data_IF_492606977951
#
_entry.id   IF_492606977951
#
_cell.length_a   1.000
_cell.length_b   1.000
_cell.length_c   1.000
_cell.angle_alpha   90.00
_cell.angle_beta   90.00
_cell.angle_gamma   90.00
#
_symmetry.space_group_name_H-M   'P 1'
#
loop_
_entity.id
_entity.type
_entity.pdbx_description
1 polymer ?
#
# COMPACT_ATOMS: atom_id res chain seq x y z
N UNK A 1 -26.51 -6.05 -39.19
CA UNK A 1 -25.17 -5.88 -38.04
C UNK A 1 -25.45 -6.05 -36.69
N UNK A 2 -25.27 -7.13 -35.90
CA UNK A 2 -25.73 -7.88 -34.53
C UNK A 2 -24.61 -6.99 -33.91
N UNK A 3 -25.41 -5.69 -32.40
CA UNK A 3 -25.07 -5.58 -31.54
C UNK A 3 -24.92 -6.82 -30.53
N UNK A 4 -23.87 -7.10 -30.28
CA UNK A 4 -23.84 -8.12 -29.22
C UNK A 4 -23.86 -7.34 -27.43
N UNK A 5 -25.50 -7.89 -27.05
CA UNK A 5 -25.36 -7.26 -26.08
C UNK A 5 -24.40 -8.22 -24.88
N UNK A 6 -23.57 -7.60 -23.97
CA UNK A 6 -23.33 -8.54 -23.16
C UNK A 6 -23.85 -8.19 -21.45
N UNK A 7 -24.32 -9.56 -21.20
CA UNK A 7 -24.94 -9.69 -20.09
C UNK A 7 -24.22 -9.52 -18.60
N UNK A 8 -24.33 -9.09 -17.52
CA UNK A 8 -23.67 -9.19 -16.41
C UNK A 8 -23.78 -10.74 -15.81
N UNK A 9 -22.62 -11.36 -16.07
CA UNK A 9 -22.52 -12.77 -15.42
C UNK A 9 -22.03 -12.12 -13.87
N UNK A 10 -22.85 -12.45 -12.44
CA UNK A 10 -22.39 -12.01 -11.31
C UNK A 10 -21.96 -13.58 -10.96
N UNK A 11 -20.51 -13.32 -10.94
CA UNK A 11 -19.67 -14.17 -10.19
C UNK A 11 -18.08 -14.26 -9.74
N UNK A 12 -17.65 -13.77 -8.53
CA UNK A 12 -16.73 -14.46 -8.03
C UNK A 12 -15.28 -12.88 -8.70
N UNK A 13 -15.04 -12.54 -7.50
CA UNK A 13 -13.89 -10.83 -7.29
C UNK A 13 -12.61 -11.59 -6.85
N UNK A 14 -11.57 -12.37 -7.64
CA UNK A 14 -10.37 -13.03 -7.20
C UNK A 14 -9.43 -11.65 -7.52
N UNK A 15 -8.33 -11.75 -6.29
CA UNK A 15 -7.48 -10.07 -6.27
C UNK A 15 -6.35 -10.66 -7.23
N UNK A 16 -6.52 -11.12 -7.77
CA UNK A 16 -5.45 -11.13 -9.48
C UNK A 16 -6.88 -11.68 -10.09
N UNK A 17 -7.21 -10.91 -10.98
CA UNK A 17 -7.78 -11.40 -11.91
C UNK A 17 -8.00 -12.22 -13.00
N UNK A 18 -8.43 -13.00 -13.51
CA UNK A 18 -7.86 -14.60 -14.05
C UNK A 18 -7.59 -13.79 -15.93
N UNK A 19 -7.84 -12.81 -15.90
CA UNK A 19 -7.19 -11.79 -17.15
C UNK A 19 -5.75 -10.66 -17.08
N UNK A 20 -5.37 -11.08 -15.92
CA UNK A 20 -3.84 -10.31 -15.74
C UNK A 20 -3.07 -11.43 -15.15
N UNK A 21 -3.34 -12.85 -16.15
CA UNK A 21 -2.57 -13.97 -15.69
C UNK A 21 -2.01 -14.25 -16.89
N UNK A 22 -1.24 -13.76 -18.27
CA UNK A 22 -1.17 -13.98 -19.11
C UNK A 22 -0.39 -15.30 -19.30
N UNK A 23 -0.59 -15.85 -20.69
CA UNK A 23 0.22 -17.12 -20.45
C UNK A 23 1.48 -17.18 -20.42
N UNK A 24 2.69 -17.84 -19.55
CA UNK A 24 3.89 -18.07 -19.95
C UNK A 24 4.53 -18.05 -20.96
N UNK A 25 5.30 -17.44 -21.13
CA UNK A 25 6.27 -17.51 -22.68
C UNK A 25 7.73 -17.53 -22.17
N UNK A 26 8.59 -18.10 -22.92
CA UNK A 26 9.81 -18.88 -22.86
C UNK A 26 10.75 -17.85 -22.79
N UNK A 27 11.39 -17.88 -21.79
CA UNK A 27 12.28 -17.09 -21.57
C UNK A 27 14.21 -17.93 -21.29
N UNK A 28 15.16 -17.53 -22.46
CA UNK A 28 15.95 -17.89 -22.09
C UNK A 28 17.03 -16.40 -21.65
N UNK A 29 18.30 -17.23 -20.97
CA UNK A 29 19.71 -16.64 -20.72
C UNK A 29 19.50 -15.90 -19.40
N UNK A 30 20.75 -16.26 -18.41
CA UNK A 30 22.04 -15.83 -18.22
C UNK A 30 22.18 -14.87 -17.44
N UNK A 31 22.43 -15.61 -16.02
CA UNK A 31 22.51 -14.96 -14.53
C UNK A 31 23.59 -13.55 -14.71
N UNK A 32 23.24 -12.33 -14.21
CA UNK A 32 24.23 -11.33 -13.53
C UNK A 32 23.04 -10.71 -12.67
N UNK A 33 23.45 -10.71 -11.29
CA UNK A 33 22.70 -9.47 -10.26
C UNK A 33 22.40 -8.32 -10.02
N UNK A 34 21.39 -7.55 -11.11
CA UNK A 34 21.12 -6.02 -10.69
C UNK A 34 19.68 -6.00 -10.29
N UNK A 35 19.12 -4.92 -9.81
CA UNK A 35 17.84 -3.94 -9.83
C UNK A 35 17.19 -4.37 -10.99
N UNK A 36 17.37 -4.69 -12.37
CA UNK A 36 17.08 -4.99 -13.66
C UNK A 36 15.98 -6.29 -13.13
N UNK A 37 16.06 -6.77 -12.35
CA UNK A 37 14.86 -8.53 -12.13
C UNK A 37 13.66 -7.46 -11.77
N UNK A 38 13.25 -6.58 -11.10
CA UNK A 38 12.12 -5.95 -11.08
C UNK A 38 11.24 -5.67 -11.90
N UNK A 39 12.02 -5.66 -13.58
CA UNK A 39 11.29 -5.46 -14.62
C UNK A 39 10.66 -7.06 -14.90
N UNK A 40 11.20 -8.05 -14.44
CA UNK A 40 10.43 -9.43 -14.97
C UNK A 40 9.43 -9.80 -14.28
N UNK A 41 8.96 -9.33 -13.22
CA UNK A 41 7.43 -9.13 -12.95
C UNK A 41 6.26 -8.61 -13.24
N UNK A 42 6.47 -7.48 -14.41
CA UNK A 42 6.21 -6.56 -15.09
C UNK A 42 4.98 -7.05 -15.92
N UNK A 43 4.22 -8.22 -16.53
CA UNK A 43 3.15 -8.98 -16.69
C UNK A 43 1.91 -8.06 -16.00
N UNK A 44 1.91 -8.51 -14.66
CA UNK A 44 1.11 -8.46 -13.34
C UNK A 44 0.66 -6.69 -13.35
N UNK A 45 1.88 -5.98 -13.30
CA UNK A 45 2.37 -4.57 -12.92
C UNK A 45 1.51 -4.23 -14.84
N UNK A 46 1.82 -4.10 -15.67
CA UNK A 46 1.74 -3.76 -17.26
C UNK A 46 0.10 -3.78 -17.01
N UNK A 47 -0.83 -4.84 -17.02
CA UNK A 47 -2.19 -4.44 -16.69
C UNK A 47 -2.80 -3.27 -15.92
N UNK A 48 -1.91 -3.58 -14.40
CA UNK A 48 -2.31 -1.93 -13.48
C UNK A 48 -2.29 -0.75 -14.83
N UNK A 49 -0.60 -1.14 -15.08
CA UNK A 49 -0.53 0.43 -15.53
C UNK A 49 -1.10 0.62 -17.15
N UNK A 50 -1.64 -0.28 -17.80
CA UNK A 50 -2.63 -0.46 -18.73
C UNK A 50 -4.40 0.28 -18.42
N UNK A 51 -3.96 0.59 -16.72
CA UNK A 51 -5.64 1.06 -16.65
C UNK A 51 -5.31 2.09 -15.72
N UNK A 52 -4.28 2.51 -15.50
CA UNK A 52 -4.01 3.40 -14.88
C UNK A 52 -3.55 4.82 -15.83
N UNK A 53 -4.29 6.02 -15.66
CA UNK A 53 -3.24 7.35 -15.69
C UNK A 53 -1.59 7.41 -15.12
N UNK A 54 -0.64 8.18 -15.61
CA UNK A 54 0.32 8.44 -15.37
C UNK A 54 1.14 9.62 -15.54
N UNK A 55 1.66 10.19 -14.67
CA UNK A 55 2.56 11.62 -15.11
C UNK A 55 3.72 11.53 -14.67
N UNK A 56 4.88 12.09 -14.89
CA UNK A 56 6.15 12.49 -14.74
C UNK A 56 6.63 13.38 -14.41
N UNK A 57 7.13 14.08 -13.11
CA UNK A 57 6.82 15.77 -12.38
C UNK A 57 7.82 15.91 -11.56
N UNK A 58 8.79 16.75 -11.29
CA UNK A 58 9.25 17.15 -10.37
C UNK A 58 8.43 16.84 -9.10
N UNK A 59 9.40 16.46 -7.98
CA UNK A 59 9.20 16.22 -6.69
C UNK A 59 8.81 17.43 -6.17
N UNK A 60 7.85 17.97 -5.67
CA UNK A 60 6.63 19.00 -5.09
C UNK A 60 7.76 19.50 -3.53
N UNK A 61 8.27 18.38 -2.94
CA UNK A 61 8.87 18.84 -1.30
C UNK A 61 10.30 19.45 -1.58
N UNK A 62 10.48 19.33 -3.10
CA UNK A 62 12.20 19.91 -3.49
C UNK A 62 12.06 21.46 -3.18
N UNK A 63 12.71 21.53 -1.78
CA UNK A 63 12.52 22.90 -1.34
C UNK A 63 14.20 23.53 -1.65
N UNK A 64 14.10 24.03 -3.16
CA UNK A 64 15.51 24.33 -3.70
C UNK A 64 16.48 25.22 -2.85
N UNK A 65 16.01 26.11 -1.60
CA UNK A 65 16.77 26.87 -1.33
C UNK A 65 17.15 26.33 0.15
N UNK A 66 16.84 25.08 0.63
CA UNK A 66 17.77 24.24 1.52
C UNK A 66 18.76 23.88 1.33
N UNK A 67 20.07 24.24 1.75
CA UNK A 67 21.15 23.08 2.03
C UNK A 67 20.42 21.43 2.07
N UNK A 68 21.44 20.39 1.08
CA UNK A 68 21.90 18.81 1.80
C UNK A 68 22.37 18.35 2.72
N UNK A 69 21.75 17.63 3.81
CA UNK A 69 22.78 17.39 4.91
C UNK A 69 24.06 17.56 4.67
N UNK A 70 24.57 17.83 5.27
CA UNK A 70 26.38 18.37 5.31
C UNK A 70 27.01 17.29 5.36
N UNK A 71 26.41 16.22 5.92
CA UNK A 71 27.56 14.97 6.46
C UNK A 71 27.91 13.85 5.09
N UNK A 72 27.41 14.10 3.98
CA UNK A 72 27.72 12.95 2.69
C UNK A 72 29.12 13.52 1.86
N UNK A 73 29.66 12.64 1.95
CA UNK A 73 30.73 12.49 0.54
C UNK A 73 30.19 13.68 -0.74
N UNK A 74 30.87 14.51 -1.40
CA UNK A 74 30.93 15.15 -2.32
C UNK A 74 30.14 14.73 -3.02
N UNK A 75 30.83 13.70 -3.71
CA UNK A 75 30.17 12.93 -5.01
C UNK A 75 28.93 12.38 -4.44
N UNK A 76 28.97 11.80 -3.64
CA UNK A 76 27.15 10.81 -3.03
C UNK A 76 26.12 12.57 -3.31
N UNK A 77 26.69 13.41 -2.34
CA UNK A 77 25.75 14.55 -2.44
C UNK A 77 25.22 14.86 -3.65
N UNK A 78 26.34 15.50 -5.00
CA UNK A 78 26.02 15.64 -6.42
C UNK A 78 25.18 14.71 -7.08
N UNK A 79 25.68 13.13 -6.64
CA UNK A 79 24.14 12.29 -7.02
C UNK A 79 23.28 12.15 -6.49
N UNK A 80 22.69 12.58 -4.99
CA UNK A 80 21.90 12.84 -4.32
C UNK A 80 20.74 13.52 -4.92
N UNK A 81 21.59 14.76 -5.26
CA UNK A 81 21.28 16.26 -5.62
C UNK A 81 20.15 16.23 -7.03
N UNK A 82 20.85 14.99 -7.81
CA UNK A 82 20.82 15.11 -9.04
C UNK A 82 19.41 13.95 -9.17
N UNK A 83 19.45 13.35 -8.26
CA UNK A 83 18.18 12.49 -8.01
C UNK A 83 16.91 13.07 -7.83
N UNK A 84 17.62 13.69 -6.12
CA UNK A 84 16.38 14.48 -5.51
C UNK A 84 15.65 15.73 -6.80
N UNK A 85 16.10 16.21 -7.55
CA UNK A 85 15.60 17.06 -9.15
C UNK A 85 15.06 16.16 -9.93
N UNK A 86 15.42 14.62 -10.37
CA UNK A 86 14.73 14.10 -11.03
C UNK A 86 13.40 14.00 -11.11
N UNK A 87 12.15 14.07 -12.07
CA UNK A 87 11.06 14.26 -12.08
C UNK A 87 10.58 12.53 -11.78
N UNK A 88 9.52 12.39 -11.08
CA UNK A 88 8.46 10.84 -10.42
C UNK A 88 7.57 10.62 -10.89
N UNK A 89 7.30 9.69 -11.02
CA UNK A 89 6.46 8.69 -11.53
C UNK A 89 5.17 8.90 -10.40
N UNK A 90 4.28 9.21 -10.85
CA UNK A 90 3.06 9.78 -10.40
C UNK A 90 1.68 8.41 -10.91
N UNK A 91 0.87 7.58 -10.14
CA UNK A 91 -0.16 7.20 -10.84
C UNK A 91 -1.20 7.31 -10.37
N UNK A 92 -2.29 7.27 -10.84
CA UNK A 92 -3.96 7.37 -10.21
C UNK A 92 -4.69 6.06 -11.00
N UNK A 93 -5.60 5.25 -10.27
CA UNK A 93 -7.07 5.08 -10.82
C UNK A 93 -8.00 5.52 -10.50
N UNK A 94 -8.86 5.31 -11.22
CA UNK A 94 -10.37 5.63 -10.96
C UNK A 94 -11.26 4.79 -10.92
N UNK A 95 -12.03 5.17 -10.28
CA UNK A 95 -13.14 3.98 -10.36
C UNK A 95 -14.33 4.26 -11.62
N UNK A 96 -14.38 3.31 -12.41
CA UNK A 96 -15.82 3.12 -13.03
C UNK A 96 -16.67 3.92 -13.02
N UNK A 97 -17.18 3.43 -11.95
CA UNK A 97 -18.22 5.26 -10.83
C UNK A 97 -18.30 6.17 -10.97
N UNK A 98 -16.90 6.64 -11.01
CA UNK A 98 -16.75 7.83 -10.94
C UNK A 98 -16.37 8.46 -12.56
N UNK A 99 -16.18 7.48 -13.60
CA UNK A 99 -15.77 7.64 -14.86
C UNK A 99 -17.48 8.00 -15.18
N UNK A 100 -17.86 7.12 -14.87
CA UNK A 100 -19.59 7.01 -15.52
C UNK A 100 -20.29 8.16 -15.01
N UNK A 101 -20.28 8.90 -13.43
CA UNK A 101 -20.79 9.70 -13.45
C UNK A 101 -20.80 11.31 -13.88
N UNK A 102 -18.95 11.28 -14.00
CA UNK A 102 -18.54 12.16 -14.64
C UNK A 102 -19.13 12.20 -16.40
N UNK A 103 -18.96 11.31 -17.02
CA UNK A 103 -19.54 11.49 -18.36
C UNK A 103 -21.09 11.84 -18.59
N UNK A 104 -21.97 11.10 -17.71
CA UNK A 104 -23.24 11.11 -17.34
C UNK A 104 -23.96 12.45 -17.06
N UNK A 105 -23.06 13.39 -16.80
CA UNK A 105 -23.37 14.31 -16.04
C UNK A 105 -24.28 15.65 -16.68
N UNK A 106 -23.74 15.95 -17.97
CA UNK A 106 -24.17 16.67 -18.95
C UNK A 106 -24.10 18.43 -18.49
N UNK A 107 -25.11 18.93 -18.39
CA UNK A 107 -24.86 20.55 -17.90
C UNK A 107 -25.20 20.54 -16.12
N UNK A 108 -25.25 19.55 -15.93
CA UNK A 108 -25.60 18.82 -13.97
C UNK A 108 -24.94 20.29 -13.55
N UNK A 109 -25.27 21.37 -12.10
CA UNK A 109 -25.14 22.07 -12.16
C UNK A 109 -24.03 21.97 -11.08
N UNK A 110 -23.75 20.72 -10.59
CA UNK A 110 -22.15 20.30 -9.54
C UNK A 110 -22.01 18.55 -9.83
N UNK A 111 -20.61 19.09 -10.33
CA UNK A 111 -19.69 17.56 -10.46
C UNK A 111 -19.91 17.23 -9.14
N UNK A 112 -20.05 15.64 -8.91
CA UNK A 112 -19.59 15.24 -7.62
C UNK A 112 -18.07 14.78 -7.44
N UNK A 113 -17.76 15.58 -5.98
CA UNK A 113 -16.47 15.57 -5.86
C UNK A 113 -15.41 14.10 -5.72
N UNK A 114 -14.52 13.85 -6.45
CA UNK A 114 -13.66 12.38 -6.11
C UNK A 114 -13.53 12.72 -5.17
N UNK A 115 -13.50 11.42 -4.13
CA UNK A 115 -12.82 11.08 -3.58
C UNK A 115 -11.65 10.73 -3.21
N UNK A 116 -10.42 11.17 -3.30
CA UNK A 116 -8.92 10.76 -3.62
C UNK A 116 -8.22 10.53 -2.48
N UNK A 117 -8.24 9.43 -2.78
CA UNK A 117 -6.73 8.84 -1.21
C UNK A 117 -5.49 8.30 -1.90
N UNK A 118 -4.75 8.76 -1.41
CA UNK A 118 -3.11 9.15 -1.33
C UNK A 118 -2.77 7.99 -0.59
N UNK A 119 -1.86 6.93 -1.53
CA UNK A 119 -0.96 5.67 -0.92
C UNK A 119 0.67 6.13 -1.26
N UNK A 120 1.31 6.42 -0.03
CA UNK A 120 2.80 6.71 -0.04
C UNK A 120 3.21 5.12 -0.06
N UNK A 121 3.27 4.65 -0.93
CA UNK A 121 4.40 3.64 -0.78
C UNK A 121 5.72 3.34 -1.17
N UNK A 122 6.93 2.09 -1.69
CA UNK A 122 7.57 1.99 -2.38
C UNK A 122 7.60 1.60 -3.54
N UNK A 123 8.15 2.32 -4.62
CA UNK A 123 8.16 1.83 -5.89
C UNK A 123 7.38 1.24 -6.96
N UNK A 124 6.92 -0.05 -7.08
CA UNK A 124 5.92 -0.67 -7.66
C UNK A 124 4.80 -1.35 -6.88
N UNK A 125 4.60 -0.74 -5.47
CA UNK A 125 3.84 -1.77 -5.10
C UNK A 125 2.23 -1.28 -4.90
N UNK A 126 2.07 -0.71 -5.58
CA UNK A 126 0.18 -0.68 -6.15
C UNK A 126 -0.08 -1.65 -7.03
N UNK A 127 0.69 -1.93 -7.59
CA UNK A 127 0.30 -3.40 -8.53
C UNK A 127 0.76 -4.63 -7.58
N UNK A 128 1.66 -4.31 -6.59
CA UNK A 128 2.13 -5.68 -5.80
C UNK A 128 0.79 -5.75 -4.66
N UNK A 129 0.35 -4.86 -4.44
CA UNK A 129 -0.86 -4.91 -3.23
C UNK A 129 -2.35 -4.93 -3.80
N UNK A 130 -2.89 -4.95 -4.84
CA UNK A 130 -3.83 -5.18 -5.61
C UNK A 130 -4.81 -4.09 -5.65
N UNK A 131 -4.74 -2.99 -4.93
CA UNK A 131 -5.26 -1.91 -3.97
C UNK A 131 -6.18 -1.36 -4.78
N UNK A 132 -6.61 -1.38 -6.79
CA UNK A 132 -7.13 -1.22 -7.57
C UNK A 132 -8.71 -1.83 -6.87
N UNK A 133 -8.54 -2.91 -7.03
CA UNK A 133 -10.14 -3.74 -6.37
C UNK A 133 -10.72 -3.23 -5.49
N UNK A 134 -9.95 -2.29 -4.32
CA UNK A 134 -10.76 -1.88 -3.57
C UNK A 134 -11.94 -0.87 -3.98
N UNK A 135 -11.60 -0.14 -5.09
CA UNK A 135 -12.04 1.40 -5.35
C UNK A 135 -12.72 0.82 -6.84
N UNK A 136 -12.70 -0.55 -7.86
CA UNK A 136 -13.52 -0.67 -8.51
C UNK A 136 -14.93 -0.56 -8.42
N UNK A 137 -15.35 -0.83 -7.01
CA UNK A 137 -17.21 -0.93 -6.96
C UNK A 137 -17.42 0.60 -5.88
N UNK A 138 -16.51 1.82 -6.23
CA UNK A 138 -16.32 2.93 -5.30
C UNK A 138 -17.58 3.85 -6.28
N UNK A 139 -18.31 4.64 -5.99
CA UNK A 139 -19.35 5.55 -6.72
C UNK A 139 -17.64 6.57 -7.24
N UNK A 140 -17.50 7.05 -6.26
CA UNK A 140 -16.64 8.37 -6.72
C UNK A 140 -15.34 8.50 -6.19
N UNK A 141 -14.61 6.88 -6.08
CA UNK A 141 -13.51 6.96 -5.66
C UNK A 141 -12.20 7.02 -6.58
N UNK A 142 -11.16 7.51 -6.17
CA UNK A 142 -9.67 7.36 -6.91
C UNK A 142 -8.91 7.13 -6.07
N UNK A 143 -7.91 6.51 -6.15
CA UNK A 143 -6.40 6.05 -5.70
C UNK A 143 -5.28 6.60 -6.23
N UNK A 144 -4.85 7.67 -5.93
CA UNK A 144 -3.25 8.17 -6.08
C UNK A 144 -1.84 7.57 -5.45
N UNK A 145 -1.34 7.21 -6.21
CA UNK A 145 -0.05 6.53 -5.26
C UNK A 145 1.42 7.31 -5.71
N UNK A 146 2.10 7.35 -4.60
CA UNK A 146 3.14 8.34 -4.55
C UNK A 146 4.50 7.38 -4.32
N UNK A 147 5.42 7.32 -4.97
CA UNK A 147 6.35 6.72 -5.02
C UNK A 147 7.30 7.12 -3.57
N UNK A 148 7.46 6.22 -2.54
CA UNK A 148 8.89 6.38 -1.87
C UNK A 148 10.49 5.78 -2.10
N UNK A 149 11.55 6.34 -1.47
CA UNK A 149 12.76 6.04 -2.03
C UNK A 149 13.39 5.15 -0.61
N UNK A 150 13.96 3.97 -0.41
CA UNK A 150 14.94 3.33 0.35
C UNK A 150 15.95 3.93 0.21
N UNK A 151 16.66 3.48 1.23
CA UNK A 151 18.08 3.84 1.27
C UNK A 151 19.44 3.55 0.61
N UNK A 152 18.73 2.08 -0.01
CA UNK A 152 19.46 0.73 -0.71
C UNK A 152 19.39 0.96 -2.01
N UNK A 153 18.24 1.27 -2.87
CA UNK A 153 17.79 1.32 -4.44
C UNK A 153 18.70 2.00 -4.91
N UNK A 154 19.10 3.11 -4.77
CA UNK A 154 19.58 3.94 -5.50
C UNK A 154 21.23 4.25 -5.34
N UNK A 155 21.83 3.79 -4.22
CA UNK A 155 23.24 3.36 -3.90
C UNK A 155 23.69 4.52 -3.16
N UNK A 156 23.11 5.90 -2.42
CA UNK A 156 23.18 6.79 -1.95
C UNK A 156 23.43 6.13 -0.22
N UNK A 157 22.70 5.67 0.36
CA UNK A 157 22.46 4.88 1.75
C UNK A 157 21.40 5.65 2.39
N UNK A 158 20.71 6.62 1.80
CA UNK A 158 19.81 7.24 2.93
C UNK A 158 18.28 7.15 2.41
N UNK A 159 17.09 6.88 2.84
CA UNK A 159 15.50 7.21 2.41
C UNK A 159 15.06 8.47 2.58
N UNK A 160 14.18 8.93 1.77
CA UNK A 160 13.73 10.38 1.31
C UNK A 160 12.34 10.23 1.12
N UNK A 161 11.36 11.25 1.25
CA UNK A 161 9.97 11.53 0.86
C UNK A 161 9.89 11.68 -0.25
N UNK A 162 8.88 11.24 -1.43
CA UNK A 162 8.28 12.49 -2.58
C UNK A 162 6.85 12.68 -2.00
N UNK A 163 6.37 14.34 -2.06
CA UNK A 163 5.37 14.34 -1.55
C UNK A 163 4.46 14.62 -3.25
N UNK A 164 3.23 15.08 -2.87
CA UNK A 164 2.48 15.35 -3.71
C UNK A 164 1.51 16.79 -3.69
N UNK A 165 1.33 17.57 -4.54
CA UNK A 165 0.39 18.78 -4.58
C UNK A 165 -0.51 18.58 -5.70
N UNK A 166 -1.56 19.77 -5.49
CA UNK A 166 -2.65 19.85 -5.88
C UNK A 166 -2.57 19.65 -7.16
N UNK A 167 -1.53 20.33 -7.92
CA UNK A 167 -1.79 20.36 -9.92
C UNK A 167 -1.59 18.97 -9.87
N UNK A 168 -0.80 18.11 -9.10
CA UNK A 168 -0.27 17.34 -9.61
C UNK A 168 -1.55 15.71 -9.41
N UNK A 169 -2.18 16.07 -8.41
CA UNK A 169 -3.64 15.12 -8.59
C UNK A 169 -4.80 15.38 -9.89
N UNK A 170 -4.72 17.10 -10.07
CA UNK A 170 -5.51 17.74 -11.34
C UNK A 170 -5.06 17.06 -12.76
N UNK A 171 -3.68 17.11 -12.75
CA UNK A 171 -3.34 16.75 -13.90
C UNK A 171 -3.61 15.39 -13.80
N UNK A 172 -3.60 14.53 -12.85
CA UNK A 172 -3.51 13.19 -13.24
C UNK A 172 -4.91 12.81 -13.14
N UNK A 173 -5.77 13.11 -12.47
CA UNK A 173 -7.51 12.83 -13.38
C UNK A 173 -7.94 13.82 -14.63
N UNK A 174 -7.03 14.51 -15.38
CA UNK A 174 -7.01 15.16 -16.81
C UNK A 174 -6.40 14.04 -17.25
N UNK A 175 -5.24 13.49 -17.11
CA UNK A 175 -5.01 12.37 -18.07
C UNK A 175 -5.51 10.78 -17.51
N UNK A 176 -6.53 11.02 -16.72
CA UNK A 176 -7.36 9.67 -16.67
C UNK A 176 -8.86 10.15 -17.11
N UNK A 177 -8.83 11.64 -17.98
CA UNK A 177 -9.88 11.75 -18.78
C UNK A 177 -10.81 12.70 -18.29
N UNK A 178 -10.87 12.86 -16.61
CA UNK A 178 -11.86 13.72 -16.00
C UNK A 178 -11.32 14.98 -15.43
N UNK A 179 -11.58 15.79 -17.24
CA UNK A 179 -11.15 16.89 -17.08
C UNK A 179 -12.09 17.90 -16.03
N UNK A 180 -10.69 19.02 -15.27
CA UNK A 180 -11.72 20.03 -14.90
C UNK A 180 -12.70 19.50 -13.35
N UNK A 181 -12.45 18.22 -12.91
CA UNK A 181 -12.75 17.14 -11.93
C UNK A 181 -12.85 17.59 -10.64
N UNK A 182 -13.57 18.13 -9.90
CA UNK A 182 -13.46 18.81 -8.33
C UNK A 182 -13.24 17.12 -7.62
N UNK A 183 -12.21 17.62 -6.61
CA UNK A 183 -11.69 16.07 -5.46
C UNK A 183 -11.78 16.73 -3.92
N UNK A 184 -12.04 15.74 -3.29
CA UNK A 184 -11.19 16.08 -2.26
C UNK A 184 -10.27 15.22 -1.59
N UNK A 185 -9.43 14.88 -0.97
CA UNK A 185 -8.46 14.31 0.04
C UNK A 185 -9.23 13.66 1.15
N UNK A 186 -9.72 12.90 0.50
CA UNK A 186 -10.52 11.43 1.40
C UNK A 186 -9.88 10.74 2.66
N UNK A 187 -8.55 10.59 2.08
CA UNK A 187 -7.39 9.48 2.81
C UNK A 187 -6.12 9.59 2.19
N UNK A 188 -5.44 9.82 3.45
CA UNK A 188 -3.82 9.84 3.57
C UNK A 188 -3.59 8.81 4.00
N UNK A 189 -2.85 7.72 3.34
CA UNK A 189 -1.93 6.34 4.00
C UNK A 189 -0.45 6.50 3.54
N UNK A 190 0.40 6.16 4.56
CA UNK A 190 1.81 5.50 4.60
C UNK A 190 1.92 4.17 4.75
N UNK A 191 2.88 3.81 4.09
CA UNK A 191 3.59 2.56 4.19
C UNK A 191 4.95 2.32 4.26
N UNK A 192 5.69 1.45 4.92
CA UNK A 192 6.86 1.20 5.17
C UNK A 192 7.82 2.64 5.29
N UNK A 193 8.48 2.80 4.32
CA UNK A 193 9.71 3.92 3.40
C UNK A 193 8.55 5.11 3.49
N UNK A 194 7.15 5.20 2.96
CA UNK A 194 6.61 5.79 2.17
C UNK A 194 5.87 6.73 3.65
N UNK A 195 5.44 6.58 4.61
CA UNK A 195 5.78 7.24 5.86
C UNK A 195 6.56 8.86 5.46
N UNK A 196 7.56 8.68 4.98
CA UNK A 196 8.49 10.35 4.67
C UNK A 196 7.51 11.38 4.08
N UNK A 197 7.05 10.35 3.21
CA UNK A 197 6.19 11.32 1.83
C UNK A 197 5.46 11.32 2.35
N UNK A 198 4.60 10.57 3.29
CA UNK A 198 3.00 11.10 4.01
C UNK A 198 3.23 12.55 4.84
N UNK A 199 4.52 12.86 5.69
CA UNK A 199 4.67 13.55 6.59
C UNK A 199 5.33 14.89 5.73
N UNK A 200 5.77 14.34 5.22
CA UNK A 200 6.48 15.78 4.11
C UNK A 200 5.14 16.46 3.56
N UNK A 201 4.22 15.75 3.29
CA UNK A 201 3.22 16.22 2.73
C UNK A 201 2.15 16.91 2.93
N UNK A 202 1.74 16.40 4.60
CA UNK A 202 0.45 17.12 5.44
C UNK A 202 1.50 18.31 6.14
N UNK A 203 2.66 18.02 6.31
CA UNK A 203 3.49 19.61 7.15
C UNK A 203 3.79 20.24 5.77
N UNK A 204 3.75 20.08 4.88
CA UNK A 204 3.44 21.18 3.88
C UNK A 204 2.22 21.26 2.71
N UNK A 205 1.04 20.79 3.55
CA UNK A 205 0.13 20.81 2.95
C UNK A 205 -0.64 22.06 1.59
N UNK A 206 -0.46 22.97 2.60
CA UNK A 206 -0.97 24.74 2.53
C UNK A 206 0.08 25.39 1.10
N UNK A 207 1.35 25.04 1.23
CA UNK A 207 1.89 25.33 0.25
C UNK A 207 1.88 24.80 -0.98
N UNK A 208 1.62 23.35 -0.79
CA UNK A 208 1.52 22.57 -1.74
C UNK A 208 -0.26 22.60 -2.29
N UNK A 209 -0.95 23.42 -2.36
CA UNK A 209 -2.31 23.55 -2.35
C UNK A 209 -3.33 22.38 -1.71
N UNK A 210 -3.16 21.61 -0.52
CA UNK A 210 -3.92 20.42 -0.18
C UNK A 210 -5.03 21.27 0.44
N UNK A 211 -6.40 20.57 0.70
CA UNK A 211 -7.24 20.89 1.59
C UNK A 211 -7.11 19.85 2.36
N UNK A 212 -6.53 20.08 4.08
CA UNK A 212 -6.60 18.78 5.01
C UNK A 212 -7.83 18.44 6.03
N UNK A 213 -8.78 19.91 5.71
CA UNK A 213 -10.15 19.86 6.51
C UNK A 213 -11.14 18.59 5.92
N UNK A 214 -10.70 17.92 4.56
CA UNK A 214 -11.51 17.13 3.90
C UNK A 214 -11.34 15.67 4.22
N UNK A 215 -9.88 15.48 5.18
CA UNK A 215 -9.22 13.92 5.31
C UNK A 215 -9.73 13.72 6.12
N UNK A 216 -10.75 12.25 6.10
CA UNK A 216 -11.32 11.71 6.66
C UNK A 216 -10.53 10.55 7.56
N UNK A 217 -9.57 10.19 7.06
CA UNK A 217 -8.37 9.41 7.64
C UNK A 217 -7.22 9.44 7.10
N UNK A 218 -6.09 9.23 8.13
CA UNK A 218 -4.88 9.30 7.84
C UNK A 218 -4.68 7.43 8.43
N UNK A 219 -4.07 6.60 7.44
CA UNK A 219 -3.55 5.27 7.97
C UNK A 219 -2.12 5.15 7.81
N UNK A 220 -1.38 4.26 9.01
CA UNK A 220 0.02 3.75 9.38
C UNK A 220 0.29 2.76 8.83
N UNK A 221 0.11 2.11 7.65
CA UNK A 221 0.65 0.84 7.52
C UNK A 221 2.13 0.73 8.07
N UNK A 222 2.07 -0.36 9.32
CA UNK A 222 3.87 -0.94 9.69
C UNK A 222 4.94 0.51 9.36
N UNK A 223 4.60 1.42 9.45
CA UNK A 223 5.67 2.27 9.30
C UNK A 223 5.47 3.78 10.75
N UNK A 224 4.57 3.43 11.73
CA UNK A 224 5.03 4.60 12.82
C UNK A 224 5.90 5.32 13.37
N UNK A 225 7.02 5.77 12.54
CA UNK A 225 8.33 6.09 13.17
C UNK A 225 7.88 7.23 13.54
N UNK A 226 8.20 8.03 15.31
CA UNK A 226 8.12 9.30 15.66
C UNK A 226 9.03 10.24 15.16
N UNK A 227 10.20 9.73 15.32
CA UNK A 227 11.51 10.35 15.34
C UNK A 227 11.56 12.26 15.12
N UNK A 228 11.01 13.07 15.92
CA UNK A 228 10.85 14.11 16.08
C UNK A 228 12.37 14.01 16.64
N UNK A 229 13.36 14.59 15.63
CA UNK A 229 14.57 14.67 16.75
C UNK A 229 14.45 16.27 17.16
N UNK A 230 14.52 15.70 18.52
CA UNK A 230 13.98 17.03 19.33
C UNK A 230 14.65 18.25 19.41
N UNK A 231 16.14 18.09 18.80
CA UNK A 231 16.91 19.57 18.36
C UNK A 231 16.56 19.89 16.89
N UNK A 232 15.50 19.22 16.17
CA UNK A 232 15.26 20.16 15.15
C UNK A 232 13.72 20.81 15.35
N UNK A 233 14.04 22.37 15.94
CA UNK A 233 13.31 23.39 15.78
C UNK A 233 12.65 23.68 14.29
N UNK A 234 11.68 24.11 14.09
CA UNK A 234 10.49 24.26 13.51
C UNK A 234 10.92 25.09 12.01
N UNK A 235 12.25 24.81 11.68
CA UNK A 235 13.08 25.22 10.55
C UNK A 235 13.72 24.58 9.32
N UNK A 236 13.38 23.49 10.00
CA UNK A 236 14.40 22.55 8.83
C UNK A 236 13.37 21.70 7.86
N UNK A 237 14.02 21.37 6.29
CA UNK A 237 13.16 21.01 5.43
C UNK A 237 12.48 19.57 5.73
N UNK A 238 11.34 19.55 5.31
CA UNK A 238 10.78 18.67 5.69
C UNK A 238 11.17 16.86 4.98
N UNK A 239 11.72 16.74 3.75
CA UNK A 239 12.04 16.09 3.10
C UNK A 239 13.51 15.59 3.70
N UNK A 240 14.03 15.68 4.73
CA UNK A 240 14.87 15.00 5.44
C UNK A 240 15.30 14.25 6.94
N UNK A 241 13.94 15.19 7.75
CA UNK A 241 13.98 14.30 8.69
C UNK A 241 12.20 13.81 8.81
N UNK A 242 11.69 13.11 10.23
CA UNK A 242 10.37 11.83 10.17
C UNK A 242 9.56 13.24 11.39
N UNK A 243 8.94 13.62 10.64
CA UNK A 243 8.60 14.80 11.24
C UNK A 243 6.59 14.40 11.19
N UNK A 244 6.34 13.17 11.96
CA UNK A 244 5.38 11.83 12.11
C UNK A 244 3.98 13.05 13.70
N UNK A 245 4.93 13.64 14.40
CA UNK A 245 4.03 13.79 15.26
C UNK A 245 3.73 15.52 15.01
N UNK A 246 4.23 16.08 13.76
CA UNK A 246 3.73 17.38 13.76
C UNK A 246 2.60 17.33 12.79
N UNK A 247 3.01 16.06 11.70
CA UNK A 247 2.16 15.72 10.92
C UNK A 247 0.43 15.25 11.21
N UNK A 248 0.50 14.94 12.58
CA UNK A 248 -0.64 14.14 12.82
C UNK A 248 -0.97 15.15 13.63
N UNK A 249 -0.52 16.37 14.67
CA UNK A 249 -0.88 17.75 14.99
C UNK A 249 -1.77 18.33 13.83
N UNK A 250 -0.78 18.13 12.85
CA UNK A 250 -1.72 19.53 11.45
C UNK A 250 -2.84 18.67 11.14
N UNK A 251 -2.67 17.52 11.06
CA UNK A 251 -3.85 17.03 10.81
C UNK A 251 -5.31 16.91 11.15
N UNK A 252 -5.01 16.38 12.73
CA UNK A 252 -6.28 16.10 14.00
C UNK A 252 -6.47 18.02 13.93
N UNK A 253 -5.98 18.76 13.69
CA UNK A 253 -6.00 20.07 13.89
C UNK A 253 -7.08 20.57 13.08
N UNK A 254 -6.61 20.17 11.37
CA UNK A 254 -7.66 20.36 10.52
C UNK A 254 -8.80 19.85 10.39
N UNK A 255 -8.90 18.84 10.81
CA UNK A 255 -9.80 17.84 10.80
C UNK A 255 -10.50 17.12 11.92
N UNK A 256 -11.68 17.65 12.76
CA UNK A 256 -11.17 16.69 14.04
C UNK A 256 -11.82 15.89 13.90
N UNK A 257 -12.68 15.33 13.01
CA UNK A 257 -13.40 14.01 12.71
C UNK A 257 -12.29 12.78 12.41
N UNK A 258 -11.04 13.35 12.40
CA UNK A 258 -10.16 12.53 11.56
C UNK A 258 -10.13 11.02 12.38
N UNK A 259 -9.52 10.40 11.57
CA UNK A 259 -9.78 8.50 12.17
C UNK A 259 -8.48 8.68 11.77
N UNK A 260 -7.70 7.72 13.01
CA UNK A 260 -5.73 7.44 12.28
C UNK A 260 -5.83 5.98 12.82
N UNK A 261 -5.78 5.18 11.72
CA UNK A 261 -5.65 3.94 11.80
C UNK A 261 -3.93 3.64 11.93
N UNK A 262 -3.40 2.98 13.09
CA UNK A 262 -1.89 2.45 13.02
C UNK A 262 -1.92 1.04 13.24
N UNK A 263 -1.18 0.34 12.21
CA UNK A 263 -0.77 -0.88 12.02
C UNK A 263 0.40 -1.39 12.33
N UNK A 264 0.38 -2.05 13.52
CA UNK A 264 1.81 -2.74 14.10
C UNK A 264 1.76 -4.30 13.48
N UNK A 265 2.54 -4.33 12.54
CA UNK A 265 2.57 -5.46 12.24
C UNK A 265 3.95 -6.46 12.11
N UNK A 266 5.39 -5.58 11.80
CA UNK A 266 6.78 -6.22 12.35
C UNK A 266 7.07 -5.62 13.57
N UNK A 267 7.69 -6.37 13.75
CA UNK A 267 8.90 -5.99 14.78
C UNK A 267 9.80 -5.04 14.93
N UNK A 268 10.21 -4.99 13.54
CA UNK A 268 11.14 -3.89 12.70
C UNK A 268 10.10 -2.46 11.94
N UNK A 269 9.01 -2.73 11.64
CA UNK A 269 7.86 -1.69 11.55
C UNK A 269 7.20 -0.86 12.16
N UNK A 270 8.06 -0.37 13.36
CA UNK A 270 7.78 0.47 14.32
C UNK A 270 5.97 0.73 15.14
N UNK A 271 5.95 0.82 16.29
CA UNK A 271 7.09 1.14 16.91
C UNK A 271 7.86 0.49 17.66
N UNK A 272 9.29 1.09 17.80
CA UNK A 272 10.61 0.73 18.02
C UNK A 272 10.74 1.01 19.58
N UNK A 273 9.82 1.34 20.59
CA UNK A 273 10.52 1.01 21.62
C UNK A 273 9.75 2.46 22.34
N UNK A 274 9.34 2.62 23.66
CA UNK A 274 8.68 4.11 24.66
C UNK A 274 8.96 5.09 23.68
N UNK A 275 9.55 5.60 23.11
CA UNK A 275 9.41 7.03 21.93
C UNK A 275 8.18 7.02 21.34
N UNK A 276 7.94 5.94 20.43
CA UNK A 276 7.03 6.05 19.40
C UNK A 276 5.84 6.00 20.11
N UNK A 277 5.85 5.12 21.38
CA UNK A 277 4.36 4.61 22.23
C UNK A 277 3.79 6.27 22.79
N UNK A 278 5.20 7.26 23.04
CA UNK A 278 4.67 8.32 23.42
C UNK A 278 3.84 9.47 22.35
N UNK A 279 4.28 8.82 21.12
CA UNK A 279 3.27 9.66 19.88
C UNK A 279 1.90 9.12 19.56
N UNK A 280 1.48 7.85 20.22
CA UNK A 280 0.50 7.38 20.72
C UNK A 280 -0.69 7.35 21.16
N UNK A 281 -0.14 7.98 22.91
CA UNK A 281 -0.16 8.87 23.74
C UNK A 281 -0.75 10.26 23.20
N UNK A 282 -0.66 10.41 22.33
CA UNK A 282 -0.71 12.21 22.13
C UNK A 282 -1.88 12.22 21.41
N UNK A 283 -2.29 11.10 20.44
CA UNK A 283 -3.37 11.02 19.41
C UNK A 283 -4.55 10.99 20.28
N UNK A 284 -5.83 11.68 20.76
CA UNK A 284 -7.03 11.74 21.29
C UNK A 284 -7.57 10.15 21.10
N UNK A 285 -8.05 9.43 21.97
CA UNK A 285 -8.59 8.02 22.07
C UNK A 285 -9.51 7.90 20.73
N UNK A 286 -10.53 9.02 20.84
CA UNK A 286 -11.81 9.29 20.01
C UNK A 286 -10.94 9.29 18.33
N UNK A 287 -10.25 9.53 18.05
CA UNK A 287 -9.40 9.55 16.31
C UNK A 287 -8.31 8.57 16.48
N UNK A 288 -7.77 7.76 17.45
CA UNK A 288 -6.73 6.26 17.28
C UNK A 288 -7.84 5.39 17.36
N UNK A 289 -7.22 4.13 15.97
CA UNK A 289 -7.53 2.95 15.91
C UNK A 289 -6.18 2.01 15.89
N UNK A 290 -5.67 1.30 16.70
CA UNK A 290 -4.50 0.44 17.03
C UNK A 290 -5.46 -0.94 16.82
N UNK A 291 -4.64 -0.91 15.51
CA UNK A 291 -4.61 -2.41 14.96
C UNK A 291 -2.80 -3.30 15.68
N UNK A 292 -3.09 -4.08 16.78
CA UNK A 292 -1.74 -4.18 17.07
C UNK A 292 -1.82 -6.19 16.19
N UNK A 293 -0.53 -6.53 15.87
CA UNK A 293 -0.52 -7.76 15.70
C UNK A 293 0.45 -8.36 16.09
N UNK A 294 1.18 -7.85 17.10
CA UNK A 294 2.52 -7.97 17.52
C UNK A 294 2.36 -9.00 18.74
N UNK A 295 1.58 -9.22 19.05
CA UNK A 295 0.99 -10.15 20.58
C UNK A 295 1.29 -11.66 19.56
N UNK A 296 2.00 -12.58 20.44
CA UNK A 296 2.66 -13.70 19.76
C UNK A 296 1.73 -14.52 19.22
N UNK A 297 0.10 -14.88 20.07
CA UNK A 297 -0.40 -15.59 19.47
C UNK A 297 -1.44 -15.26 17.78
N UNK A 298 -1.59 -14.14 18.24
CA UNK A 298 -2.55 -13.16 17.14
C UNK A 298 -1.32 -13.22 15.64
N UNK A 299 -0.37 -12.76 16.08
CA UNK A 299 1.02 -13.28 15.25
C UNK A 299 0.53 -14.15 14.66
N UNK A 300 0.96 -15.03 15.14
CA UNK A 300 0.99 -16.78 14.53
C UNK A 300 -0.68 -16.71 13.78
N UNK A 301 -1.51 -16.43 14.34
CA UNK A 301 -2.60 -16.56 13.69
C UNK A 301 -2.63 -15.33 12.21
N UNK A 302 -2.12 -14.23 12.44
CA UNK A 302 -2.22 -13.42 10.70
C UNK A 302 -1.14 -13.68 9.90
N UNK A 303 -0.20 -14.51 10.60
CA UNK A 303 0.80 -14.96 9.79
C UNK A 303 0.17 -16.21 8.91
N UNK A 304 -0.23 -17.26 9.55
CA UNK A 304 -0.86 -18.20 8.86
C UNK A 304 -2.10 -18.06 7.77
N UNK A 305 -2.97 -16.63 8.11
CA UNK A 305 -3.54 -15.83 7.42
C UNK A 305 -2.91 -15.52 5.93
N UNK A 306 -1.64 -14.67 6.17
CA UNK A 306 -1.10 -14.01 5.13
C UNK A 306 -0.10 -15.29 4.29
N UNK A 307 0.51 -15.85 5.07
CA UNK A 307 0.88 -17.19 3.90
C UNK A 307 -0.12 -18.26 3.00
N UNK A 308 -1.31 -18.43 3.82
CA UNK A 308 -2.88 -19.15 2.99
C UNK A 308 -2.44 -18.31 1.77
N UNK A 309 -3.18 -17.01 2.16
CA UNK A 309 -3.47 -16.31 1.19
C UNK A 309 -2.14 -15.91 -0.50
N UNK A 310 -0.65 -15.81 0.21
CA UNK A 310 -0.03 -16.34 -0.54
C UNK A 310 0.19 -17.29 -1.88
N UNK A 311 0.04 -18.78 -1.04
CA UNK A 311 -0.63 -19.80 -1.34
C UNK A 311 -1.79 -20.11 -2.79
N UNK A 312 -2.86 -19.36 -2.11
CA UNK A 312 -4.01 -19.14 -2.87
C UNK A 312 -3.86 -18.19 -3.93
N UNK A 313 -3.23 -17.08 -3.98
CA UNK A 313 -2.78 -16.78 -5.39
C UNK A 313 -2.02 -17.00 -6.27
N UNK A 314 -1.33 -18.37 -5.64
CA UNK A 314 -0.20 -19.27 -6.20
C UNK A 314 -0.95 -19.80 -7.03
N UNK A 315 -1.80 -20.90 -6.25
CA UNK A 315 -2.69 -22.02 -6.83
C UNK A 315 -3.65 -21.24 -7.99
N UNK A 316 -4.41 -20.13 -7.65
CA UNK A 316 -5.06 -19.77 -8.82
C UNK A 316 -4.29 -18.88 -10.07
N UNK A 317 -3.17 -18.89 -10.34
CA UNK A 317 -2.09 -18.46 -10.87
C UNK A 317 -1.41 -19.30 -12.18
N UNK A 318 -1.94 -20.73 -11.41
CA UNK A 318 -1.32 -22.07 -12.06
C UNK A 318 -0.01 -22.18 -11.75
N UNK A 319 0.49 -21.42 -10.68
CA UNK A 319 2.63 -21.15 -10.62
C UNK A 319 2.33 -22.74 -9.71
N UNK A 320 1.52 -23.05 -8.94
CA UNK A 320 1.59 -24.36 -7.62
C UNK A 320 -0.30 -25.00 -7.77
N UNK A 321 0.11 -26.67 -8.16
CA UNK A 321 -1.21 -27.05 -8.16
C UNK A 321 -1.93 -27.25 -6.87
N UNK A 322 -2.45 -27.64 -6.68
CA UNK A 322 -3.49 -28.35 -4.97
C UNK A 322 -2.92 -29.75 -4.91
N UNK A 323 -2.90 -30.53 -5.64
CA UNK A 323 -2.09 -31.21 -4.99
C UNK A 323 -0.70 -31.76 -4.58
N UNK A 324 0.22 -30.37 -4.77
CA UNK A 324 1.42 -29.91 -4.09
C UNK A 324 0.95 -29.31 -2.72
N UNK A 325 -0.01 -29.29 -2.54
CA UNK A 325 0.14 -28.53 -0.84
C UNK A 325 -0.64 -29.57 0.02
N UNK A 326 -0.18 -29.40 1.12
CA UNK A 326 -1.01 -29.83 2.32
C UNK A 326 -2.17 -29.87 2.51
N UNK A 327 -3.16 -30.89 2.37
CA UNK A 327 -4.81 -30.71 2.68
C UNK A 327 -4.91 -29.80 3.56
N UNK A 328 -4.40 -29.44 4.67
CA UNK A 328 -4.38 -28.51 6.15
C UNK A 328 -4.38 -27.13 5.30
N UNK A 329 -3.35 -27.19 4.56
CA UNK A 329 -3.15 -25.62 3.93
C UNK A 329 -4.55 -25.37 2.80
N UNK A 330 -5.13 -26.41 2.33
CA UNK A 330 -6.29 -26.48 1.37
C UNK A 330 -7.44 -26.06 1.82
N UNK A 331 -7.22 -26.86 3.48
CA UNK A 331 -8.54 -27.08 4.07
C UNK A 331 -9.11 -25.21 4.57
N UNK A 332 -7.92 -24.98 4.96
CA UNK A 332 -7.92 -23.25 5.40
C UNK A 332 -7.77 -22.09 4.28
N UNK A 333 -7.68 -22.29 3.18
CA UNK A 333 -7.83 -21.76 1.88
C UNK A 333 -9.63 -21.77 1.86
N UNK A 334 -10.12 -22.98 1.83
CA UNK A 334 -11.25 -22.31 1.72
C UNK A 334 -11.98 -22.12 3.01
N UNK A 335 -11.79 -21.83 4.19
CA UNK A 335 -12.47 -21.25 4.98
C UNK A 335 -12.13 -19.33 5.00
N UNK A 336 -11.06 -19.01 3.98
CA UNK A 336 -10.68 -17.57 4.14
C UNK A 336 -12.09 -17.24 2.83
N UNK A 337 -12.21 -15.88 3.99
CA UNK A 337 -13.05 -14.86 3.55
C UNK A 337 -12.54 -14.56 1.93
N UNK A 338 -13.75 -13.96 0.98
CA UNK A 338 -12.86 -12.68 0.18
C UNK A 338 -12.12 -11.92 0.72
N UNK A 339 -10.83 -11.61 0.08
CA UNK A 339 -9.91 -10.56 0.26
C UNK A 339 -10.40 -8.98 -0.04
N UNK A 340 -9.71 -8.60 1.02
CA UNK A 340 -10.34 -6.99 1.48
C UNK A 340 -11.57 -6.93 2.68
N UNK A 341 -12.46 -7.90 2.95
CA UNK A 341 -13.77 -8.11 3.47
C UNK A 341 -13.26 -8.37 4.98
N UNK A 342 -12.18 -8.50 5.12
CA UNK A 342 -11.79 -8.24 6.99
C UNK A 342 -12.02 -6.68 7.29
N UNK A 343 -13.19 -6.74 8.33
CA UNK A 343 -13.12 -5.31 9.31
C UNK A 343 -12.23 -5.80 10.85
N UNK A 344 -11.52 -4.75 10.90
CA UNK A 344 -10.66 -4.87 12.02
C UNK A 344 -11.44 -3.79 13.27
N UNK A 345 -12.66 -3.21 12.72
CA UNK A 345 -13.25 -2.74 13.46
C UNK A 345 -14.74 -3.34 14.20
N UNK A 346 -15.16 -2.88 15.20
CA UNK A 346 -16.69 -3.49 16.18
C UNK A 346 -17.54 -2.92 15.27
N UNK A 347 -18.36 -3.40 14.65
CA UNK A 347 -19.44 -2.81 13.47
C UNK A 347 -19.12 -2.61 12.27
N UNK A 348 -18.08 -2.89 12.15
CA UNK A 348 -17.68 -2.54 10.38
C UNK A 348 -17.94 -3.35 9.45
N UNK A 349 -18.16 -2.85 8.22
CA UNK A 349 -18.65 -3.75 7.41
C UNK A 349 -17.86 -5.04 6.69
N UNK A 350 -17.99 -6.05 6.76
CA UNK A 350 -17.25 -7.24 6.45
C UNK A 350 -17.32 -8.66 7.56
N UNK A 351 -16.38 -8.84 7.47
CA UNK A 351 -16.01 -10.20 8.29
C UNK A 351 -15.30 -9.99 9.32
N UNK A 352 -15.76 -9.67 10.67
CA UNK A 352 -15.11 -9.20 11.81
C UNK A 352 -14.03 -10.08 12.09
N UNK A 353 -12.69 -9.84 12.17
CA UNK A 353 -11.46 -10.77 11.59
C UNK A 353 -10.78 -11.08 13.20
N UNK A 354 -10.92 -10.44 14.25
CA UNK A 354 -10.83 -10.83 15.60
C UNK A 354 -11.52 -12.10 15.95
N UNK A 355 -13.09 -12.09 15.64
CA UNK A 355 -13.64 -13.16 15.66
C UNK A 355 -14.03 -14.60 14.63
N UNK A 356 -13.32 -14.09 13.36
CA UNK A 356 -13.06 -14.58 12.82
C UNK A 356 -11.80 -15.85 12.74
N UNK A 357 -10.37 -15.25 13.59
CA UNK A 357 -9.46 -16.04 14.11
C UNK A 357 -10.03 -17.02 15.61
N UNK A 358 -10.79 -15.98 15.87
CA UNK A 358 -11.26 -17.35 17.39
C UNK A 358 -12.20 -18.35 16.89
N UNK A 359 -12.84 -18.21 15.88
CA UNK A 359 -13.55 -19.54 15.52
C UNK A 359 -12.63 -21.22 15.78
N UNK A 360 -13.12 -21.76 16.53
CA UNK A 360 -12.90 -23.51 16.42
C UNK A 360 -11.65 -24.00 15.13
N UNK A 361 -12.82 -24.11 14.23
CA UNK A 361 -12.18 -24.43 12.73
C UNK A 361 -10.99 -23.89 12.41
N UNK A 362 -11.41 -22.73 12.23
CA UNK A 362 -10.01 -21.88 12.16
C UNK A 362 -9.01 -21.87 12.96
N UNK A 363 -8.79 -21.84 14.10
CA UNK A 363 -7.70 -22.24 15.43
C UNK A 363 -7.06 -23.99 15.02
N UNK A 364 -8.23 -24.25 14.81
CA UNK A 364 -7.55 -25.92 14.58
C UNK A 364 -6.85 -26.41 13.30
N UNK A 365 -7.16 -25.70 12.49
CA UNK A 365 -6.46 -25.18 11.16
C UNK A 365 -5.10 -24.63 11.26
N UNK A 366 -5.27 -23.52 11.55
CA UNK A 366 -3.82 -22.67 12.26
C UNK A 366 -3.30 -23.66 13.15
N UNK A 367 -3.37 -24.27 13.90
CA UNK A 367 -2.72 -25.23 14.98
C UNK A 367 -1.84 -26.36 14.12
N UNK A 368 -2.68 -26.88 13.09
CA UNK A 368 -2.13 -28.00 12.12
C UNK A 368 -1.40 -27.66 11.54
N UNK A 369 -1.73 -26.88 10.67
CA UNK A 369 -0.31 -25.73 9.81
C UNK A 369 0.78 -25.67 10.79
N UNK A 370 0.98 -25.18 12.25
CA UNK A 370 2.11 -25.24 13.20
C UNK A 370 2.66 -26.19 13.76
N UNK A 371 1.77 -27.61 14.24
CA UNK A 371 2.17 -28.65 14.56
C UNK A 371 2.80 -29.89 13.90
N UNK A 372 2.15 -30.00 12.68
CA UNK A 372 2.37 -31.12 11.84
C UNK A 372 3.54 -30.32 11.21
N UNK A 373 4.71 -29.61 11.72
CA UNK A 373 5.40 -29.08 11.13
C UNK A 373 7.10 -28.63 11.91
N UNK A 374 7.16 -29.45 12.02
CA UNK A 374 8.11 -29.41 13.27
C UNK A 374 9.44 -28.88 12.67
N UNK A 375 9.98 -27.30 12.53
CA UNK A 375 10.29 -26.79 11.72
C UNK A 375 9.48 -25.70 10.67
N UNK A 376 9.26 -24.85 11.64
CA UNK A 376 8.43 -23.44 10.75
C UNK A 376 9.16 -22.97 9.27
N UNK A 377 9.89 -23.35 9.46
CA UNK A 377 10.92 -22.65 7.93
C UNK A 377 11.00 -23.95 6.87
N UNK A 378 10.61 -25.03 7.24
CA UNK A 378 11.00 -25.91 5.81
C UNK A 378 9.80 -26.25 4.81
N UNK A 379 8.60 -26.04 5.58
CA UNK A 379 7.30 -26.28 4.14
C UNK A 379 6.85 -24.49 3.89
N UNK A 380 7.16 -23.76 5.04
CA UNK A 380 7.01 -21.92 4.75
C UNK A 380 7.82 -21.88 3.46
N UNK A 381 9.06 -21.96 3.79
CA UNK A 381 10.01 -21.48 2.96
C UNK A 381 10.06 -22.69 1.53
N UNK A 382 9.22 -23.78 1.56
CA UNK A 382 9.65 -24.40 0.39
C UNK A 382 8.72 -23.91 -0.38
N UNK A 383 7.39 -23.87 0.11
CA UNK A 383 6.39 -23.32 -0.86
C UNK A 383 6.80 -21.76 -1.00
N UNK A 384 7.18 -20.72 -0.16
CA UNK A 384 8.07 -19.46 -0.65
C UNK A 384 9.14 -19.91 -1.61
N UNK A 385 9.53 -20.46 -1.66
CA UNK A 385 11.02 -21.02 -2.31
C UNK A 385 10.04 -21.77 -3.81
N UNK A 386 9.23 -22.83 -3.55
CA UNK A 386 8.94 -23.08 -5.19
C UNK A 386 8.24 -21.91 -5.62
N UNK A 387 7.47 -20.80 -5.05
CA UNK A 387 6.96 -19.99 -5.58
C UNK A 387 8.02 -18.63 -6.27
N UNK A 388 9.03 -18.50 -5.33
CA UNK A 388 10.28 -17.53 -5.56
C UNK A 388 10.67 -18.40 -6.94
N UNK A 389 11.40 -19.42 -6.62
CA UNK A 389 12.09 -20.27 -7.76
C UNK A 389 11.63 -20.37 -8.81
N UNK A 390 10.72 -20.53 -8.98
CA UNK A 390 9.66 -19.98 -10.81
C UNK A 390 9.14 -18.49 -10.94
N UNK A 391 9.33 -17.65 -10.02
CA UNK A 391 9.83 -16.11 -10.11
C UNK A 391 8.40 -15.30 -10.79
N UNK A 392 7.55 -15.66 -10.32
CA UNK A 392 5.97 -15.72 -11.32
C UNK A 392 5.03 -14.73 -10.56
N UNK A 393 5.13 -15.31 -9.07
CA UNK A 393 4.09 -14.24 -8.04
C UNK A 393 4.78 -13.02 -8.08
N UNK A 394 3.87 -11.76 -9.03
CA UNK A 394 4.04 -10.37 -7.98
C UNK A 394 5.87 -9.69 -8.59
N UNK A 395 6.96 -10.45 -8.63
CA UNK A 395 8.02 -9.91 -8.49
C UNK A 395 8.76 -10.14 -6.99
N UNK A 396 8.38 -10.90 -6.36
CA UNK A 396 8.49 -11.25 -5.38
C UNK A 396 9.98 -11.88 -5.33
N UNK A 397 10.77 -11.31 -4.73
CA UNK A 397 12.25 -11.78 -4.76
C UNK A 397 12.79 -12.47 -3.67
N UNK A 398 11.95 -12.33 -2.08
CA UNK A 398 12.51 -12.39 -0.84
C UNK A 398 11.59 -13.77 -0.25
N UNK A 399 12.44 -14.59 -0.20
CA UNK A 399 12.23 -15.40 0.84
C UNK A 399 12.16 -14.80 2.55
N UNK A 400 12.34 -13.70 2.76
CA UNK A 400 12.10 -13.03 3.68
C UNK A 400 10.76 -13.42 4.71
N UNK A 401 10.13 -14.16 5.42
CA UNK A 401 9.03 -13.76 5.50
C UNK A 401 8.74 -12.87 6.25
N UNK A 402 8.94 -11.76 7.09
CA UNK A 402 9.09 -10.41 7.31
C UNK A 402 8.42 -9.76 6.31
N UNK A 403 9.36 -9.82 5.13
CA UNK A 403 9.07 -8.61 3.93
C UNK A 403 7.69 -9.24 3.81
N UNK A 404 7.34 -10.81 3.41
CA UNK A 404 6.01 -11.10 3.22
C UNK A 404 4.79 -10.31 3.81
N UNK A 405 4.94 -10.88 5.43
CA UNK A 405 4.19 -10.44 6.24
C UNK A 405 4.20 -8.77 6.56
N UNK A 406 4.99 -7.36 5.85
CA UNK A 406 5.25 -6.79 6.16
C UNK A 406 4.35 -6.23 4.81
N UNK A 407 4.36 -6.87 3.55
CA UNK A 407 3.42 -6.77 2.69
C UNK A 407 1.86 -6.92 2.34
N UNK A 408 1.75 -8.41 2.67
CA UNK A 408 0.44 -9.28 2.19
C UNK A 408 -0.67 -8.24 3.15
N UNK A 409 -0.50 -7.75 4.58
CA UNK A 409 -1.70 -7.07 5.99
C UNK A 409 -2.12 -6.31 5.00
N UNK A 410 -1.59 -5.44 3.95
CA UNK A 410 -2.07 -4.64 3.72
C UNK A 410 -3.21 -4.97 2.45
N UNK A 411 -2.87 -5.90 1.77
CA UNK A 411 -3.62 -7.07 0.86
C UNK A 411 -5.06 -6.86 1.37
N UNK A 412 -4.88 -7.12 2.73
CA UNK A 412 -5.79 -7.87 3.33
C UNK A 412 -6.60 -6.82 4.04
N UNK A 413 -6.12 -5.52 4.47
CA UNK A 413 -6.74 -4.58 5.28
C UNK A 413 -6.58 -2.87 4.58
N UNK A 414 -6.47 -2.71 3.34
CA UNK A 414 -6.32 -2.29 2.56
C UNK A 414 -7.63 -1.36 2.31
N UNK A 415 -8.80 -2.12 2.23
CA UNK A 415 -9.89 -1.78 1.84
C UNK A 415 -10.76 -0.83 2.79
N UNK A 416 -10.24 -1.59 4.16
CA UNK A 416 -10.81 -0.90 4.88
C UNK A 416 -10.87 0.54 5.05
N UNK A 417 -9.30 0.67 4.86
CA UNK A 417 -8.59 1.92 5.40
C UNK A 417 -8.42 2.89 4.33
N UNK A 418 -8.31 2.32 3.25
CA UNK A 418 -8.24 3.16 1.96
C UNK A 418 -9.24 4.02 0.80
N UNK A 419 -10.87 3.10 1.61
CA UNK A 419 -11.98 3.14 0.81
C UNK A 419 -12.80 3.95 1.80
#
# INVERSE_FOLDING_TARGET
MSLCKLQPDSRLIYAFYADEAGPPGPCQDGYKFRISRFVKSARNCAEFYSKSACIKVPNPLLDTTLPFPENLPRHKQAKLDKKFREPRRYHIYVSPGLIDAHLNQGEAPQQPRAKVSVFFGVGPEIALFGLRAFFEKTAAGALVTVPGIEADWEGYGKAWGIGIDASIIDKLLFEAGLIGQPWDLHVLAGYSTGYRSLNGTICNAEPLGLKLDTVKRMTIFDCLYRHDDHMANNKEPAYSKRFTQRAVDRLVKASPDLEIAVFRVTVAGTPRGPYDEGLLAQIPDSNLILVNFLEEELFARIRALCICRFIQNAVVSGIVQESDLPATVIEFIKLLPDRGTFTTRPGGVGVPLFKWLERKDVKLRIAEIYQHHHGQRTIINHLIHLTVKHGLLGGWESTDYHDMMHRYFVQEFGREYLV
#
